data_IF_180150124434
#
_entry.id   IF_180150124434
#
_cell.length_a   1.000
_cell.length_b   1.000
_cell.length_c   1.000
_cell.angle_alpha   90.00
_cell.angle_beta   90.00
_cell.angle_gamma   90.00
#
_symmetry.space_group_name_H-M   'P 1'
#
loop_
_entity.id
_entity.type
_entity.pdbx_description
1 polymer ?
#
# COMPACT_ATOMS: atom_id res chain seq x y z
N UNK A 1 11.93 -17.28 -25.81
CA UNK A 1 12.86 -15.92 -24.81
C UNK A 1 12.94 -14.49 -25.24
N UNK A 2 14.35 -14.45 -25.99
CA UNK A 2 15.00 -13.44 -26.41
C UNK A 2 13.73 -12.41 -27.16
N UNK A 3 12.57 -12.93 -27.81
CA UNK A 3 11.34 -11.82 -28.06
C UNK A 3 10.61 -11.15 -27.10
N UNK A 4 10.31 -12.06 -26.35
CA UNK A 4 9.30 -11.61 -24.90
C UNK A 4 10.11 -10.54 -24.25
N UNK A 5 11.18 -10.49 -24.42
CA UNK A 5 12.12 -9.25 -23.57
C UNK A 5 11.99 -8.06 -24.79
N UNK A 6 12.15 -7.82 -25.23
CA UNK A 6 12.12 -6.71 -26.39
C UNK A 6 10.86 -6.12 -26.13
N UNK A 7 9.97 -7.05 -26.15
CA UNK A 7 8.09 -6.14 -25.41
C UNK A 7 8.19 -5.87 -24.38
N UNK A 8 8.72 -6.37 -23.58
CA UNK A 8 8.72 -5.99 -22.05
C UNK A 8 9.51 -4.77 -21.88
N UNK A 9 10.19 -4.24 -22.82
CA UNK A 9 11.09 -2.90 -22.80
C UNK A 9 10.38 -2.36 -23.59
N UNK A 10 9.74 -2.15 -24.67
CA UNK A 10 9.02 -1.09 -25.57
C UNK A 10 7.84 -1.20 -25.00
N UNK A 11 6.88 -2.24 -24.04
CA UNK A 11 5.36 -1.96 -23.60
C UNK A 11 5.75 -0.76 -22.19
N UNK A 12 6.65 -0.90 -21.40
CA UNK A 12 7.62 0.42 -20.96
C UNK A 12 7.47 1.38 -20.80
N UNK A 13 8.14 1.51 -22.37
CA UNK A 13 8.43 2.89 -22.92
C UNK A 13 7.49 4.11 -23.48
N UNK A 14 6.00 3.01 -23.85
CA UNK A 14 4.90 3.80 -23.99
C UNK A 14 4.24 4.68 -22.77
N UNK A 15 4.76 4.21 -21.61
CA UNK A 15 3.94 4.68 -20.52
C UNK A 15 4.70 6.13 -19.96
N UNK A 16 5.77 6.71 -20.40
CA UNK A 16 6.72 7.07 -20.06
C UNK A 16 6.67 8.44 -20.24
N UNK A 17 5.20 9.12 -20.84
CA UNK A 17 5.02 10.72 -21.20
C UNK A 17 3.83 11.37 -20.18
N UNK A 18 3.20 10.26 -19.69
CA UNK A 18 2.07 10.40 -18.74
C UNK A 18 2.78 11.28 -17.16
N UNK A 19 2.52 12.31 -16.75
CA UNK A 19 2.90 13.41 -15.37
C UNK A 19 1.56 12.62 -14.70
N UNK A 20 2.60 11.34 -13.61
CA UNK A 20 2.43 10.74 -12.69
C UNK A 20 1.22 11.39 -11.39
N UNK A 21 0.49 10.60 -11.38
CA UNK A 21 -0.74 10.71 -9.82
C UNK A 21 -0.47 8.91 -9.50
N UNK A 22 0.41 8.72 -9.33
CA UNK A 22 0.97 7.82 -8.23
C UNK A 22 0.87 8.04 -6.67
N UNK A 23 -0.46 7.82 -6.34
CA UNK A 23 -0.48 7.71 -4.79
C UNK A 23 -1.36 6.47 -4.27
N UNK A 24 -0.54 6.33 -2.41
CA UNK A 24 -0.75 5.29 -1.99
C UNK A 24 -1.36 5.78 -0.39
N UNK A 25 -1.99 5.25 0.10
CA UNK A 25 -2.24 5.66 1.44
C UNK A 25 -2.38 4.46 2.45
N UNK A 26 -1.26 4.03 3.49
CA UNK A 26 -1.69 2.97 4.08
C UNK A 26 -1.66 3.31 5.65
N UNK A 27 -2.46 2.57 6.37
CA UNK A 27 -3.30 3.04 7.89
C UNK A 27 -2.86 1.71 8.34
N UNK A 28 -3.14 2.21 10.11
CA UNK A 28 -3.03 0.56 10.85
C UNK A 28 -3.45 0.95 11.97
N UNK A 29 -4.77 -0.12 12.30
CA UNK A 29 -5.54 0.01 13.23
C UNK A 29 -5.79 -0.86 14.16
N UNK A 30 -5.71 -0.78 16.00
CA UNK A 30 -6.05 -1.74 16.66
C UNK A 30 -7.02 -1.97 16.75
N UNK A 31 -7.93 -3.26 17.43
CA UNK A 31 -9.11 -3.85 17.87
C UNK A 31 -8.98 -4.15 19.00
N UNK A 32 -9.89 -3.85 20.32
CA UNK A 32 -10.00 -4.49 21.34
C UNK A 32 -9.84 -5.91 21.30
N UNK A 33 -10.15 -6.57 20.85
CA UNK A 33 -9.68 -8.10 20.45
C UNK A 33 -8.12 -8.26 20.96
N UNK A 34 -7.18 -7.43 20.96
CA UNK A 34 -6.12 -7.12 20.07
C UNK A 34 -5.65 -7.70 18.30
N UNK A 35 -6.52 -7.68 17.55
CA UNK A 35 -6.35 -7.86 16.36
C UNK A 35 -5.44 -6.55 15.61
N UNK A 36 -4.38 -6.78 15.51
CA UNK A 36 -3.50 -5.62 14.21
C UNK A 36 -3.91 -5.84 13.00
N UNK A 37 -4.78 -4.04 12.68
CA UNK A 37 -5.54 -4.33 11.13
C UNK A 37 -4.25 -2.72 10.15
N UNK A 38 -3.74 -3.64 9.35
CA UNK A 38 -3.17 -2.64 8.22
C UNK A 38 -3.72 -3.05 7.02
N UNK A 39 -4.20 -1.56 6.53
CA UNK A 39 -5.12 -1.59 5.26
C UNK A 39 -4.53 -0.20 4.44
N UNK A 40 -4.70 -0.38 3.09
CA UNK A 40 -4.24 0.77 2.26
C UNK A 40 -5.44 0.67 1.01
N UNK A 41 -4.80 1.78 0.08
CA UNK A 41 -5.43 2.23 -0.75
C UNK A 41 -4.40 2.23 -2.17
N UNK A 42 -4.49 1.42 -3.43
CA UNK A 42 -3.37 2.27 -4.36
C UNK A 42 -4.00 2.76 -5.68
N UNK A 43 -3.42 3.30 -6.00
CA UNK A 43 -3.70 4.65 -6.62
C UNK A 43 -3.30 4.64 -8.02
N UNK A 44 -3.61 4.54 -9.33
CA UNK A 44 -3.25 4.59 -10.55
C UNK A 44 -3.63 5.56 -11.50
N UNK A 45 -3.28 7.13 -11.69
CA UNK A 45 -4.38 7.78 -12.75
C UNK A 45 -4.32 7.10 -14.49
N UNK A 46 -3.28 6.59 -15.04
CA UNK A 46 -3.19 7.00 -16.41
C UNK A 46 -3.59 5.63 -16.72
N UNK A 47 -3.21 4.54 -16.16
CA UNK A 47 -4.43 3.07 -17.12
C UNK A 47 -4.86 2.71 -16.23
N UNK A 48 -5.95 1.35 -16.32
CA UNK A 48 -6.35 0.25 -15.42
C UNK A 48 -4.94 -0.72 -15.43
N UNK A 49 -4.83 -0.88 -13.88
CA UNK A 49 -3.63 -1.61 -13.44
C UNK A 49 -4.38 -3.08 -13.77
N UNK A 50 -3.31 -4.40 -14.63
CA UNK A 50 -3.64 -5.51 -14.16
C UNK A 50 -3.17 -5.59 -12.84
N UNK A 51 -4.18 -5.83 -12.14
CA UNK A 51 -4.03 -6.70 -10.48
C UNK A 51 -4.75 -8.11 -10.44
N UNK A 52 -3.42 -8.81 -10.10
CA UNK A 52 -4.23 -10.01 -9.20
C UNK A 52 -3.88 -10.43 -8.06
N UNK A 53 -4.38 -11.12 -7.64
CA UNK A 53 -3.79 -12.07 -6.22
C UNK A 53 -3.42 -13.35 -6.47
N UNK A 54 -1.91 -13.98 -5.60
CA UNK A 54 -1.21 -14.96 -5.85
C UNK A 54 -1.19 -15.36 -4.28
N UNK A 55 -1.44 -16.94 -4.43
CA UNK A 55 -1.15 -17.96 -3.22
C UNK A 55 0.13 -18.69 -3.35
N UNK A 56 1.33 -18.09 -2.35
CA UNK A 56 2.39 -18.74 -3.18
C UNK A 56 2.62 -20.03 -1.90
N UNK A 57 3.12 -21.05 -2.28
CA UNK A 57 3.15 -22.07 -1.47
C UNK A 57 4.30 -22.36 -0.42
N UNK A 58 4.69 -22.54 0.33
CA UNK A 58 6.05 -23.27 0.96
C UNK A 58 6.80 -24.16 -0.17
N UNK A 59 7.78 -23.54 0.08
CA UNK A 59 9.12 -24.70 -1.19
C UNK A 59 9.43 -23.82 -2.49
N UNK A 60 7.81 -22.55 -2.73
CA UNK A 60 8.00 -21.94 -4.20
C UNK A 60 8.89 -21.28 -4.27
N UNK A 61 9.79 -21.43 -5.94
CA UNK A 61 11.12 -20.81 -6.10
C UNK A 61 10.97 -19.91 -6.51
N UNK A 62 11.84 -18.74 -6.48
CA UNK A 62 11.87 -17.13 -6.69
C UNK A 62 13.12 -16.89 -7.02
N UNK A 63 12.72 -16.02 -8.30
CA UNK A 63 13.86 -15.44 -9.29
C UNK A 63 13.97 -14.44 -9.50
N UNK A 64 14.79 -13.25 -8.55
CA UNK A 64 14.80 -12.16 -8.93
C UNK A 64 14.96 -11.32 -10.01
N UNK A 65 14.07 -10.48 -10.74
CA UNK A 65 14.70 -9.70 -12.21
C UNK A 65 16.20 -8.78 -11.64
N UNK A 66 17.11 -8.64 -12.36
CA UNK A 66 17.95 -7.58 -12.62
C UNK A 66 17.83 -6.73 -13.85
N UNK A 67 18.64 -5.50 -14.15
CA UNK A 67 18.47 -4.84 -15.28
C UNK A 67 19.22 -5.71 -16.88
N UNK A 68 19.73 -6.79 -15.98
CA UNK A 68 20.46 -7.61 -17.05
C UNK A 68 19.34 -9.26 -17.51
N UNK A 69 18.04 -9.15 -16.78
CA UNK A 69 17.11 -10.12 -16.95
C UNK A 69 16.98 -10.63 -15.68
N UNK A 70 16.13 -11.67 -16.03
CA UNK A 70 15.86 -12.72 -14.56
C UNK A 70 16.87 -13.35 -13.98
N UNK A 71 18.07 -13.27 -13.59
CA UNK A 71 18.78 -13.71 -13.34
C UNK A 71 19.72 -12.97 -11.68
N UNK A 72 18.83 -12.19 -11.09
CA UNK A 72 18.87 -11.75 -9.85
C UNK A 72 19.18 -13.43 -8.86
N UNK A 73 18.76 -12.49 -7.16
CA UNK A 73 18.89 -13.96 -6.08
C UNK A 73 17.75 -14.90 -6.38
N UNK A 74 18.37 -16.19 -6.01
CA UNK A 74 17.13 -17.04 -6.31
C UNK A 74 17.24 -17.79 -4.59
N UNK A 75 16.05 -18.08 -4.26
CA UNK A 75 15.55 -18.64 -3.24
C UNK A 75 14.66 -19.34 -2.78
N UNK A 76 14.13 -20.10 -2.13
CA UNK A 76 12.77 -20.90 -2.15
C UNK A 76 11.81 -20.18 -1.03
N UNK A 77 10.45 -20.35 -1.03
CA UNK A 77 10.00 -19.82 0.22
C UNK A 77 10.21 -20.51 1.42
N UNK A 78 10.17 -20.00 2.51
CA UNK A 78 10.11 -20.63 4.14
C UNK A 78 8.62 -20.70 4.25
N UNK A 79 7.88 -19.81 4.04
CA UNK A 79 6.66 -19.46 4.14
C UNK A 79 5.64 -19.02 3.46
N UNK A 80 4.49 -19.92 3.40
CA UNK A 80 3.44 -19.36 2.07
C UNK A 80 3.00 -18.06 2.45
N UNK A 81 2.67 -17.85 1.43
CA UNK A 81 1.93 -16.15 1.25
C UNK A 81 0.26 -16.18 0.43
N UNK A 82 -0.08 -14.89 0.90
CA UNK A 82 -1.11 -14.31 0.21
C UNK A 82 -0.69 -12.81 -0.47
N UNK A 83 -0.75 -12.54 -1.62
CA UNK A 83 -0.43 -11.30 -2.01
C UNK A 83 -0.60 -10.71 -3.50
N UNK A 84 -1.41 -9.32 -3.26
CA UNK A 84 -1.83 -8.81 -4.56
C UNK A 84 -0.78 -8.05 -5.16
N UNK A 85 -0.43 -8.67 -6.62
CA UNK A 85 0.29 -8.14 -7.33
C UNK A 85 -0.31 -6.97 -8.91
N UNK A 86 1.00 -6.60 -8.89
CA UNK A 86 0.43 -5.54 -10.26
C UNK A 86 1.35 -5.97 -11.27
N UNK A 87 0.78 -5.69 -12.97
CA UNK A 87 0.79 -5.89 -13.69
C UNK A 87 1.74 -7.45 -14.31
N UNK A 88 2.35 -7.73 -13.61
CA UNK A 88 3.24 -8.99 -12.83
C UNK A 88 3.22 -9.83 -12.03
N UNK A 89 3.31 -11.39 -11.85
CA UNK A 89 2.66 -11.90 -10.82
C UNK A 89 3.73 -12.28 -9.50
N UNK A 90 5.04 -11.80 -10.22
CA UNK A 90 6.50 -11.44 -9.28
C UNK A 90 6.44 -9.94 -8.00
N UNK A 91 5.71 -9.36 -8.98
CA UNK A 91 5.58 -7.81 -8.25
C UNK A 91 4.64 -7.65 -7.78
N UNK A 92 4.72 -8.25 -6.20
CA UNK A 92 3.88 -8.24 -5.12
C UNK A 92 3.87 -6.93 -4.37
N UNK A 93 2.93 -6.36 -4.45
CA UNK A 93 2.56 -4.73 -3.85
C UNK A 93 2.23 -4.52 -2.38
N UNK A 94 1.57 -5.42 -1.88
CA UNK A 94 0.71 -5.84 -0.52
C UNK A 94 0.60 -7.37 -0.34
N UNK A 95 0.49 -7.67 0.90
CA UNK A 95 0.16 -8.84 1.07
C UNK A 95 0.53 -9.52 2.52
N UNK A 96 0.32 -10.83 3.44
CA UNK A 96 0.95 -11.21 4.47
C UNK A 96 1.16 -12.98 3.88
N UNK A 97 1.91 -13.06 5.05
CA UNK A 97 2.30 -15.06 5.28
C UNK A 97 1.53 -15.14 5.78
N UNK A 98 1.87 -16.72 6.57
CA UNK A 98 1.13 -17.78 7.52
C UNK A 98 1.32 -17.14 8.99
N UNK A 99 3.16 -16.61 9.03
CA UNK A 99 3.01 -15.81 10.14
C UNK A 99 2.69 -14.81 10.62
N UNK A 100 1.50 -13.63 9.68
CA UNK A 100 0.55 -12.45 9.79
C UNK A 100 1.99 -11.87 9.39
N UNK A 101 3.33 -11.84 8.82
CA UNK A 101 4.00 -10.80 8.51
C UNK A 101 3.33 -10.20 7.29
N UNK A 102 3.40 -9.19 7.53
CA UNK A 102 2.40 -8.31 6.32
C UNK A 102 3.46 -6.82 5.83
N UNK A 103 3.72 -7.24 4.58
CA UNK A 103 4.46 -5.87 3.63
C UNK A 103 3.50 -5.45 2.54
N UNK A 104 3.95 -4.23 2.27
CA UNK A 104 3.37 -3.15 1.44
C UNK A 104 4.60 -2.35 0.69
N UNK A 105 4.47 -2.24 -0.66
CA UNK A 105 5.38 -1.31 -1.22
C UNK A 105 4.41 -0.08 -2.04
N UNK A 106 5.52 1.10 -1.60
CA UNK A 106 4.83 2.13 -1.67
C UNK A 106 5.71 3.45 -2.92
N UNK A 107 5.08 3.73 -3.76
CA UNK A 107 5.84 5.12 -4.52
C UNK A 107 6.48 6.31 -4.33
N UNK A 108 7.80 6.13 -4.24
CA UNK A 108 8.88 6.86 -3.65
C UNK A 108 9.81 7.65 -4.29
N UNK A 109 8.84 8.47 -5.48
CA UNK A 109 9.56 9.17 -6.15
C UNK A 109 10.33 10.34 -5.65
N UNK A 110 11.55 11.05 -6.27
CA UNK A 110 12.52 11.59 -6.22
C UNK A 110 13.38 11.78 -4.79
N UNK A 111 13.09 11.11 -4.11
CA UNK A 111 13.71 10.88 -2.96
C UNK A 111 14.49 9.42 -2.49
N UNK A 112 13.79 8.50 -2.96
CA UNK A 112 14.71 6.94 -3.05
C UNK A 112 15.36 7.09 -3.87
N UNK A 113 16.94 6.57 -3.38
CA UNK A 113 17.78 6.23 -4.91
C UNK A 113 18.68 4.97 -4.42
N UNK A 114 18.72 3.96 -5.24
CA UNK A 114 18.97 2.54 -4.72
C UNK A 114 20.83 2.89 -4.84
N UNK A 115 21.85 2.01 -4.51
CA UNK A 115 23.19 1.89 -5.10
C UNK A 115 23.13 1.38 -6.66
N UNK A 116 24.40 1.70 -6.96
CA UNK A 116 24.68 1.63 -8.88
C UNK A 116 24.35 0.11 -8.90
N UNK A 117 23.35 -0.65 -9.93
CA UNK A 117 23.34 -2.00 -10.58
C UNK A 117 25.63 -2.64 -10.43
N UNK A 118 25.68 -3.73 -10.12
CA UNK A 118 26.87 -4.09 -10.41
C UNK A 118 26.50 -6.30 -10.72
N UNK A 119 26.54 -5.97 -12.04
CA UNK A 119 26.35 -7.41 -12.59
C UNK A 119 26.84 -8.58 -11.95
N UNK A 120 28.59 -8.94 -11.67
CA UNK A 120 28.50 -9.42 -10.62
C UNK A 120 28.06 -9.28 -9.19
N UNK A 121 27.27 -9.09 -9.29
CA UNK A 121 26.65 -9.18 -7.35
C UNK A 121 25.49 -9.36 -8.00
N UNK A 122 24.73 -10.41 -8.84
CA UNK A 122 23.47 -11.08 -9.49
C UNK A 122 23.05 -11.76 -8.50
N UNK A 123 23.92 -12.48 -7.97
CA UNK A 123 23.15 -13.60 -6.98
C UNK A 123 22.59 -13.08 -5.60
N UNK A 124 23.22 -11.83 -5.67
CA UNK A 124 22.63 -11.00 -4.24
C UNK A 124 21.51 -10.03 -4.91
N UNK A 125 21.22 -9.76 -5.92
CA UNK A 125 20.62 -8.63 -6.26
C UNK A 125 18.88 -8.95 -6.01
N UNK A 126 18.30 -8.07 -5.77
CA UNK A 126 16.79 -8.08 -5.12
C UNK A 126 16.18 -7.15 -6.07
N UNK A 127 15.21 -7.34 -7.22
CA UNK A 127 14.50 -6.20 -7.66
C UNK A 127 13.76 -5.48 -6.32
N UNK A 128 13.60 -4.05 -6.55
CA UNK A 128 12.81 -3.59 -5.56
C UNK A 128 11.14 -3.79 -5.39
N UNK A 129 10.77 -3.80 -6.76
CA UNK A 129 9.54 -4.62 -6.72
C UNK A 129 9.10 -6.19 -6.23
N UNK A 130 10.42 -6.52 -6.20
CA UNK A 130 9.95 -8.01 -5.46
C UNK A 130 10.74 -7.80 -4.45
N UNK A 131 10.64 -6.90 -3.86
CA UNK A 131 10.91 -6.91 -1.94
C UNK A 131 10.14 -7.27 -1.26
N UNK A 132 7.97 -7.39 -1.82
CA UNK A 132 7.53 -8.03 -0.42
C UNK A 132 7.22 -9.04 -0.68
N UNK A 133 7.44 -9.92 -2.01
CA UNK A 133 7.27 -11.29 -1.87
C UNK A 133 8.45 -11.91 -1.58
N UNK A 134 9.31 -11.38 -1.05
CA UNK A 134 10.92 -11.97 -0.88
C UNK A 134 10.52 -11.55 0.92
N UNK A 135 10.18 -10.80 1.52
CA UNK A 135 9.57 -10.41 2.77
C UNK A 135 8.73 -11.62 3.29
N UNK A 136 7.69 -11.45 2.49
CA UNK A 136 6.63 -12.65 2.84
C UNK A 136 6.88 -13.95 2.68
N UNK A 137 7.71 -14.55 1.94
CA UNK A 137 8.27 -15.77 1.90
C UNK A 137 9.59 -16.22 2.74
N UNK A 138 10.33 -15.90 3.07
CA UNK A 138 11.19 -15.72 3.70
C UNK A 138 11.36 -15.21 5.41
N UNK A 139 10.35 -14.45 5.73
CA UNK A 139 10.61 -13.89 7.24
C UNK A 139 9.33 -13.96 8.09
N UNK A 140 9.21 -13.96 9.18
CA UNK A 140 8.68 -13.87 10.10
C UNK A 140 8.49 -12.91 11.03
N UNK A 141 9.75 -11.83 10.93
CA UNK A 141 10.01 -10.84 11.68
C UNK A 141 10.93 -9.68 11.19
N UNK A 142 9.96 -8.48 11.52
CA UNK A 142 11.00 -7.00 11.02
C UNK A 142 12.23 -7.43 11.25
N UNK A 143 12.69 -7.84 12.39
CA UNK A 143 14.06 -7.92 12.85
C UNK A 143 14.95 -9.13 12.08
N UNK A 144 14.61 -9.75 11.56
CA UNK A 144 14.92 -11.20 10.43
C UNK A 144 15.02 -10.55 9.16
N UNK A 145 14.45 -9.39 8.38
CA UNK A 145 14.53 -9.22 7.73
C UNK A 145 15.39 -7.65 7.26
N UNK A 146 15.44 -6.80 8.86
CA UNK A 146 16.70 -5.64 8.89
C UNK A 146 18.10 -6.54 8.67
N UNK A 147 18.33 -7.90 9.40
CA UNK A 147 19.57 -8.69 9.26
C UNK A 147 19.46 -8.98 8.04
N UNK A 148 18.73 -9.33 7.50
CA UNK A 148 19.00 -10.42 5.72
C UNK A 148 19.32 -9.22 4.59
N UNK A 149 18.93 -8.10 4.61
CA UNK A 149 18.72 -7.13 3.83
C UNK A 149 20.12 -6.60 3.74
N UNK A 150 20.97 -6.47 4.87
CA UNK A 150 22.71 -5.90 5.15
C UNK A 150 23.26 -7.16 3.63
N UNK A 151 22.57 -8.23 3.12
CA UNK A 151 23.43 -8.89 2.50
C UNK A 151 22.93 -9.04 1.07
N UNK A 152 21.78 -7.70 0.88
CA UNK A 152 21.00 -7.88 -0.33
C UNK A 152 21.30 -6.29 -0.94
N UNK A 153 21.65 -6.52 -2.50
CA UNK A 153 21.77 -6.09 -3.36
C UNK A 153 20.40 -5.20 -3.98
N UNK A 154 19.71 -4.24 -3.40
CA UNK A 154 18.25 -3.49 -3.81
C UNK A 154 18.67 -2.91 -5.36
N UNK A 155 17.99 -3.30 -5.88
CA UNK A 155 18.06 -2.54 -7.02
C UNK A 155 16.44 -1.96 -8.21
N UNK A 156 16.39 -1.20 -8.57
CA UNK A 156 15.12 -1.04 -9.63
C UNK A 156 15.49 -1.10 -11.23
N UNK A 157 14.77 -1.60 -11.76
CA UNK A 157 14.61 -2.36 -13.15
C UNK A 157 14.61 -1.21 -14.18
N UNK A 158 14.36 0.09 -13.90
CA UNK A 158 14.07 0.96 -14.79
C UNK A 158 14.17 2.38 -13.68
N UNK A 159 15.37 3.14 -13.79
CA UNK A 159 15.15 4.35 -12.69
C UNK A 159 14.36 5.84 -13.17
N UNK A 160 13.95 5.56 -14.56
CA UNK A 160 12.62 6.65 -14.89
C UNK A 160 11.48 6.28 -14.41
N UNK A 161 11.37 5.48 -13.91
CA UNK A 161 9.92 5.06 -13.15
C UNK A 161 9.94 5.55 -11.47
N UNK A 162 11.30 5.79 -10.87
CA UNK A 162 11.30 6.06 -9.59
C UNK A 162 11.53 5.16 -8.93
N UNK A 163 11.44 5.16 -7.39
CA UNK A 163 12.12 4.56 -6.21
C UNK A 163 10.77 3.79 -4.87
N UNK A 164 10.76 3.40 -4.89
CA UNK A 164 9.53 2.85 -4.19
C UNK A 164 9.92 2.80 -2.42
N UNK A 165 9.55 2.69 -1.62
CA UNK A 165 9.60 2.40 -0.04
C UNK A 165 8.81 1.40 0.48
N UNK A 166 8.91 0.89 1.70
CA UNK A 166 8.15 -0.29 1.64
C UNK A 166 7.53 -0.17 3.75
N UNK A 167 6.29 -0.54 4.18
CA UNK A 167 5.53 -1.09 5.17
C UNK A 167 6.06 -2.28 5.55
N UNK A 168 6.43 -2.60 6.62
CA UNK A 168 6.56 -3.84 7.09
C UNK A 168 6.09 -3.93 8.51
N UNK A 169 4.95 -4.67 9.26
CA UNK A 169 3.94 -4.87 10.40
C UNK A 169 4.25 -6.24 10.53
N UNK A 170 4.07 -6.45 11.77
CA UNK A 170 4.32 -7.73 12.45
C UNK A 170 2.78 -7.92 13.02
N UNK A 171 2.44 -9.09 13.54
CA UNK A 171 1.47 -9.44 13.90
C UNK A 171 1.12 -8.47 15.63
N UNK A 172 1.69 -8.51 16.32
CA UNK A 172 1.80 -7.60 17.69
C UNK A 172 1.84 -6.04 17.20
N UNK A 173 1.66 -5.57 15.62
CA UNK A 173 1.22 -4.12 15.92
C UNK A 173 2.85 -3.71 15.73
N UNK A 174 3.73 -4.11 15.72
CA UNK A 174 5.24 -3.62 15.21
C UNK A 174 5.12 -3.11 13.59
N UNK A 175 5.59 -1.85 13.72
CA UNK A 175 5.62 -1.44 12.03
C UNK A 175 6.91 -0.96 12.17
N UNK A 176 7.36 -0.76 10.60
CA UNK A 176 8.83 -0.03 10.58
C UNK A 176 8.26 0.52 8.51
N UNK A 177 9.20 1.52 8.29
CA UNK A 177 8.89 2.24 7.23
C UNK A 177 10.63 1.59 6.96
N UNK A 178 10.85 0.96 5.77
CA UNK A 178 12.41 1.11 4.71
C UNK A 178 12.17 2.41 3.67
N UNK A 179 13.38 2.96 3.86
CA UNK A 179 13.63 3.90 2.83
C UNK A 179 15.10 3.60 2.16
N UNK A 180 15.46 3.68 0.88
CA UNK A 180 16.59 3.59 0.64
C UNK A 180 16.80 5.22 0.09
N UNK A 181 17.93 5.41 0.60
CA UNK A 181 18.33 6.67 0.19
C UNK A 181 19.53 6.94 0.35
N UNK A 182 20.44 7.55 -1.29
CA UNK A 182 21.70 7.69 -1.51
C UNK A 182 22.49 5.78 -1.34
N UNK A 183 21.74 5.00 -1.95
CA UNK A 183 21.67 3.52 -1.42
C UNK A 183 21.90 3.24 -0.27
N UNK A 184 21.26 4.13 0.63
CA UNK A 184 21.47 3.10 2.93
C UNK A 184 20.08 2.92 2.28
N UNK A 185 19.95 1.57 3.02
CA UNK A 185 18.46 1.38 3.41
C UNK A 185 18.34 2.22 4.72
N UNK A 186 17.34 2.54 5.23
CA UNK A 186 17.28 3.35 6.33
C UNK A 186 15.26 2.69 7.11
N UNK A 187 15.48 2.08 8.43
CA UNK A 187 14.53 1.77 9.12
C UNK A 187 13.87 2.46 10.09
N UNK A 188 12.86 3.01 9.83
CA UNK A 188 11.78 4.11 10.73
C UNK A 188 11.23 3.44 11.33
N UNK A 189 10.87 3.21 12.81
CA UNK A 189 10.12 2.91 13.22
C UNK A 189 8.53 3.52 13.48
N UNK A 190 7.64 2.78 12.63
CA UNK A 190 6.30 3.72 12.52
C UNK A 190 5.24 3.49 13.41
N UNK A 191 5.34 4.37 14.58
CA UNK A 191 4.06 3.98 15.69
C UNK A 191 2.55 4.48 15.77
N UNK A 192 2.80 5.75 14.46
CA UNK A 192 1.58 6.47 14.22
C UNK A 192 1.08 5.30 13.23
N UNK A 193 1.81 4.07 12.93
CA UNK A 193 0.97 3.55 11.43
C UNK A 193 0.33 3.99 10.14
N UNK A 194 1.00 4.70 9.71
CA UNK A 194 0.37 5.71 8.55
C UNK A 194 1.78 5.96 7.86
N UNK A 195 1.49 5.21 6.43
CA UNK A 195 2.61 5.64 4.97
C UNK A 195 1.52 5.82 3.69
N UNK A 196 1.92 7.54 3.53
CA UNK A 196 1.61 7.50 1.95
C UNK A 196 3.08 7.47 1.21
N UNK A 197 3.17 8.45 0.02
CA UNK A 197 4.54 8.46 -0.52
C UNK A 197 5.31 9.68 -0.43
N UNK A 198 6.34 9.94 -1.49
CA UNK A 198 7.24 11.48 -1.14
C UNK A 198 6.57 12.27 -0.46
N UNK A 199 7.23 13.33 0.61
CA UNK A 199 8.77 12.80 0.98
C UNK A 199 8.90 12.21 1.82
N UNK A 200 10.20 12.21 2.54
CA UNK A 200 10.69 10.92 3.21
C UNK A 200 9.49 10.72 4.59
N UNK A 201 9.31 9.41 5.35
CA UNK A 201 8.80 9.33 6.32
C UNK A 201 8.83 9.95 7.46
N UNK A 202 10.42 11.07 7.67
CA UNK A 202 10.31 11.49 9.17
C UNK A 202 10.10 12.86 8.63
N UNK A 203 10.06 13.59 7.49
CA UNK A 203 9.04 15.07 7.12
C UNK A 203 7.99 14.91 7.02
N UNK A 204 7.29 13.96 6.62
CA UNK A 204 5.86 13.80 7.24
C UNK A 204 5.56 13.73 8.22
N UNK A 205 6.46 13.07 9.37
CA UNK A 205 6.29 13.41 10.72
C UNK A 205 6.35 14.65 11.20
N UNK A 206 7.05 15.37 11.10
CA UNK A 206 7.84 16.71 11.32
C UNK A 206 6.90 17.68 10.81
N UNK A 207 6.10 17.63 9.59
CA UNK A 207 5.27 18.43 9.03
C UNK A 207 3.87 17.96 9.44
N UNK A 208 3.26 17.35 10.50
CA UNK A 208 2.39 17.26 11.59
C UNK A 208 1.90 18.30 12.69
N UNK A 209 3.29 18.66 12.61
CA UNK A 209 3.42 19.70 13.80
C UNK A 209 2.85 21.52 13.15
N UNK A 210 2.51 21.23 12.26
CA UNK A 210 1.63 22.05 11.47
C UNK A 210 0.16 22.38 11.13
N UNK A 211 -0.31 21.16 11.94
CA UNK A 211 -1.75 20.62 12.02
C UNK A 211 -1.63 20.35 14.00
N UNK A 212 -1.50 21.06 14.53
CA UNK A 212 -1.64 20.55 16.13
C UNK A 212 -3.12 21.22 16.30
N UNK A 213 -3.62 22.05 15.75
CA UNK A 213 -4.76 22.54 16.31
C UNK A 213 -6.22 22.08 15.50
N UNK A 214 -5.65 20.99 14.86
CA UNK A 214 -7.08 19.86 14.58
C UNK A 214 -7.45 19.25 15.60
N UNK A 215 -8.60 18.85 16.01
CA UNK A 215 -9.43 18.48 16.73
C UNK A 215 -10.65 17.95 16.35
N UNK A 216 -11.18 16.23 16.51
CA UNK A 216 -12.16 16.19 16.91
C UNK A 216 -13.30 16.82 17.23
N UNK A 217 -14.83 16.88 16.38
CA UNK A 217 -15.56 17.53 16.62
C UNK A 217 -15.58 18.90 16.62
N UNK A 218 -16.05 19.75 17.31
CA UNK A 218 -16.67 21.44 17.19
C UNK A 218 -15.43 22.00 17.81
N UNK A 219 -15.80 22.79 17.27
CA UNK A 219 -14.17 23.95 17.64
C UNK A 219 -15.45 25.01 18.93
N UNK A 220 -14.72 25.46 20.27
CA UNK A 220 -15.39 25.91 21.20
C UNK A 220 -15.78 27.16 20.60
N UNK A 221 -16.90 27.55 21.00
CA UNK A 221 -17.43 29.28 20.90
C UNK A 221 -16.19 30.28 21.21
N UNK A 222 -15.91 31.09 20.90
CA UNK A 222 -14.66 32.27 20.99
C UNK A 222 -15.55 33.97 20.44
N UNK A 223 -15.89 34.53 22.05
CA UNK A 223 -16.15 36.10 21.68
C UNK A 223 -14.70 36.77 21.27
N UNK A 224 -14.92 37.11 20.43
CA UNK A 224 -14.00 38.20 19.67
C UNK A 224 -14.21 39.65 20.51
N UNK A 225 -15.24 40.37 20.52
CA UNK A 225 -15.80 41.37 21.24
C UNK A 225 -16.64 41.12 21.73
N UNK A 226 -17.38 41.97 22.70
CA UNK A 226 -18.31 42.02 23.84
C UNK A 226 -19.65 42.25 22.74
N UNK A 227 -20.14 41.29 22.76
CA UNK A 227 -21.66 41.53 21.95
C UNK A 227 -21.78 40.46 20.72
N UNK A 228 -20.32 39.85 19.96
CA UNK A 228 -19.79 39.11 18.89
C UNK A 228 -18.72 37.89 19.74
N UNK A 229 -19.65 36.66 19.43
CA UNK A 229 -19.39 35.48 19.67
C UNK A 229 -19.34 34.90 18.33
N UNK A 230 -17.96 34.03 17.89
CA UNK A 230 -17.91 33.23 16.83
C UNK A 230 -18.52 31.98 16.96
N UNK A 231 -19.30 31.31 16.33
CA UNK A 231 -19.97 29.99 17.03
C UNK A 231 -19.68 28.82 15.81
N UNK A 232 -19.44 27.40 16.08
CA UNK A 232 -19.45 26.29 15.15
C UNK A 232 -20.70 25.94 14.40
N UNK A 233 -20.47 26.37 12.71
CA UNK A 233 -21.12 25.92 12.23
C UNK A 233 -21.50 24.13 11.85
N UNK A 234 -21.55 23.87 13.01
CA UNK A 234 -21.91 22.07 12.72
C UNK A 234 -20.99 20.99 13.47
N UNK A 235 -20.92 20.54 13.63
CA UNK A 235 -20.29 18.88 14.08
C UNK A 235 -19.10 19.02 12.72
N UNK A 236 -17.47 18.86 13.69
CA UNK A 236 -16.46 19.00 12.61
C UNK A 236 -15.69 20.29 11.84
N UNK A 237 -16.58 21.35 13.07
CA UNK A 237 -15.48 22.99 12.80
C UNK A 237 -13.79 22.55 13.51
N UNK A 238 -14.08 21.56 14.34
CA UNK A 238 -12.00 21.21 14.73
C UNK A 238 -11.25 20.78 13.53
N UNK A 239 -11.93 20.01 12.41
CA UNK A 239 -11.07 19.95 11.58
C UNK A 239 -10.62 20.65 10.58
N UNK A 240 -11.46 22.11 10.74
CA UNK A 240 -10.78 23.39 9.62
C UNK A 240 -9.20 23.67 9.67
N UNK A 241 -9.07 23.29 8.44
CA UNK A 241 -7.34 23.38 8.09
C UNK A 241 -7.06 22.14 7.63
N UNK A 242 -7.71 20.97 7.79
CA UNK A 242 -7.35 19.87 7.38
C UNK A 242 -7.76 19.42 5.82
N UNK A 243 -5.75 19.15 5.19
CA UNK A 243 -6.05 19.18 3.81
C UNK A 243 -6.77 18.77 3.04
N UNK A 244 -7.47 19.24 2.13
CA UNK A 244 -8.58 18.25 1.03
C UNK A 244 -7.94 17.78 0.10
N UNK A 245 -6.71 18.04 -0.59
CA UNK A 245 -6.12 17.65 -1.88
C UNK A 245 -5.40 16.49 -1.80
N UNK A 246 -5.26 15.66 -2.95
CA UNK A 246 -4.89 14.49 -2.96
C UNK A 246 -2.77 14.17 -3.26
N UNK A 247 -2.46 15.12 -2.58
CA UNK A 247 -1.29 15.20 -2.65
C UNK A 247 -0.30 13.91 -1.17
N UNK A 248 0.60 13.75 -1.27
CA UNK A 248 1.29 12.92 -0.16
C UNK A 248 1.24 13.42 1.26
N UNK A 249 1.65 14.59 0.73
CA UNK A 249 1.88 15.17 2.44
C UNK A 249 -0.07 15.66 3.10
N UNK A 250 -0.84 15.93 2.47
CA UNK A 250 -2.11 16.22 2.51
C UNK A 250 -2.98 14.92 3.27
N UNK A 251 -2.66 13.69 2.48
CA UNK A 251 -3.38 12.41 2.46
C UNK A 251 -2.58 12.22 3.91
N UNK A 252 -1.14 11.93 4.22
CA UNK A 252 -0.35 11.86 5.35
C UNK A 252 -1.37 12.22 6.32
N UNK A 253 -1.33 13.92 6.47
CA UNK A 253 -2.34 14.34 7.86
C UNK A 253 -3.75 14.20 7.67
N UNK A 254 -4.16 13.89 6.82
CA UNK A 254 -5.57 13.23 6.96
C UNK A 254 -6.09 11.65 7.37
N UNK A 255 -5.25 10.93 6.99
CA UNK A 255 -4.62 9.50 7.73
C UNK A 255 -4.91 9.33 8.72
N UNK A 256 -3.58 10.43 9.19
CA UNK A 256 -3.07 10.50 10.99
C UNK A 256 -4.74 11.10 11.49
N UNK A 257 -5.11 11.89 11.28
CA UNK A 257 -5.77 12.49 12.02
C UNK A 257 -7.62 11.28 12.02
N UNK A 258 -7.78 11.06 10.58
CA UNK A 258 -8.99 9.86 10.52
C UNK A 258 -8.56 8.39 11.80
N UNK A 259 -7.47 8.00 11.74
CA UNK A 259 -6.91 7.12 12.41
C UNK A 259 -7.10 7.18 14.08
N UNK A 260 -5.99 8.40 14.32
CA UNK A 260 -6.11 9.05 16.06
C UNK A 260 -7.29 9.19 16.32
N UNK A 261 -8.74 9.42 15.24
CA UNK A 261 -9.63 10.05 16.10
C UNK A 261 -10.75 8.89 15.99
N UNK A 262 -10.30 7.57 14.95
CA UNK A 262 -11.21 6.71 15.23
C UNK A 262 -11.34 5.71 16.77
N UNK A 263 -12.56 5.36 17.20
CA UNK A 263 -12.97 4.31 17.86
C UNK A 263 -12.50 3.45 18.09
N UNK A 264 -12.01 2.71 18.91
CA UNK A 264 -11.04 1.59 19.48
C UNK A 264 -12.13 0.06 19.55
N UNK A 265 -12.49 -0.11 17.78
CA UNK A 265 -13.67 -1.52 17.76
C UNK A 265 -13.29 -2.74 18.75
N UNK A 266 -14.60 -3.98 19.01
CA UNK A 266 -14.65 -4.47 19.54
C UNK A 266 -13.30 -5.47 19.01
N UNK A 267 -13.89 -5.91 17.85
CA UNK A 267 -13.14 -6.96 16.76
C UNK A 267 -12.66 -7.07 15.86
N UNK A 268 -11.28 -7.62 15.24
CA UNK A 268 -10.59 -7.53 13.80
C UNK A 268 -11.97 -7.21 12.61
N UNK A 269 -12.76 -7.80 12.85
CA UNK A 269 -13.84 -7.20 11.28
C UNK A 269 -14.08 -5.81 11.53
N UNK A 270 -14.39 -5.46 12.60
CA UNK A 270 -15.59 -4.07 12.77
C UNK A 270 -14.20 -3.32 12.32
N UNK A 271 -13.32 -3.23 12.80
CA UNK A 271 -11.67 -2.45 12.84
C UNK A 271 -11.72 -2.49 11.16
N UNK A 272 -11.53 -3.86 10.16
CA UNK A 272 -11.51 -3.63 9.26
C UNK A 272 -12.52 -2.96 8.08
N UNK A 273 -14.12 -3.05 8.73
CA UNK A 273 -14.72 -2.15 8.21
C UNK A 273 -14.35 -0.48 8.49
N UNK A 274 -14.08 -0.38 9.69
CA UNK A 274 -13.59 0.83 10.08
C UNK A 274 -12.62 1.99 9.09
N UNK A 275 -11.75 0.76 8.74
CA UNK A 275 -10.66 0.49 8.22
C UNK A 275 -10.66 1.45 6.93
N UNK A 276 -11.73 0.33 6.16
CA UNK A 276 -12.74 0.66 4.51
C UNK A 276 -13.23 2.11 4.52
N UNK A 277 -14.11 2.20 6.01
CA UNK A 277 -14.51 3.59 6.08
C UNK A 277 -13.30 5.09 6.13
N UNK A 278 -12.74 5.01 6.40
CA UNK A 278 -11.17 6.08 6.78
C UNK A 278 -10.66 5.80 5.02
N UNK A 279 -10.19 4.57 4.44
CA UNK A 279 -9.68 5.28 3.55
C UNK A 279 -10.78 5.15 2.09
N UNK A 280 -12.21 5.60 1.92
CA UNK A 280 -12.86 5.97 1.35
C UNK A 280 -12.55 7.70 0.98
N UNK A 281 -12.08 8.17 1.89
CA UNK A 281 -11.46 9.53 1.89
C UNK A 281 -10.36 9.58 0.96
N UNK A 282 -9.54 8.57 0.61
CA UNK A 282 -8.65 8.65 -0.56
C UNK A 282 -8.79 7.90 -1.75
N UNK A 283 -10.12 7.29 -1.68
CA UNK A 283 -10.89 6.96 -3.22
C UNK A 283 -10.95 7.92 -4.12
N UNK A 284 -10.17 8.33 -5.15
CA UNK A 284 -9.91 9.73 -6.01
C UNK A 284 -10.91 9.09 -7.39
N UNK A 285 -11.54 10.08 -7.45
CA UNK A 285 -12.34 10.34 -8.93
C UNK A 285 -11.41 10.49 -9.64
N UNK A 286 -11.70 9.98 -11.24
CA UNK A 286 -10.93 10.03 -12.06
C UNK A 286 -10.32 11.13 -12.67
N UNK A 287 -11.29 12.45 -12.54
CA UNK A 287 -11.47 13.33 -12.98
C UNK A 287 -10.59 14.23 -12.15
N UNK A 288 -10.77 14.36 -11.19
CA UNK A 288 -9.96 15.17 -10.04
C UNK A 288 -8.54 15.53 -10.10
N UNK A 289 -7.52 14.20 -10.66
CA UNK A 289 -6.48 14.50 -10.84
C UNK A 289 -5.82 14.77 -12.67
N UNK A 290 -7.16 14.99 -13.54
CA UNK A 290 -6.87 15.32 -15.14
C UNK A 290 -7.42 16.58 -15.12
N UNK A 291 -6.68 17.48 -16.30
CA UNK A 291 -7.16 18.55 -17.16
C UNK A 291 -8.44 18.18 -17.95
N UNK A 292 -9.47 18.07 -17.94
CA UNK A 292 -10.73 18.04 -18.57
C UNK A 292 -10.17 17.43 -20.06
N UNK A 293 -9.45 18.25 -20.78
CA UNK A 293 -9.12 17.10 -22.57
C UNK A 293 -8.29 16.20 -22.01
N UNK A 294 -7.78 15.60 -20.95
CA UNK A 294 -6.79 14.66 -20.52
C UNK A 294 -7.55 13.32 -19.61
N UNK A 295 -8.50 13.41 -19.58
CA UNK A 295 -9.27 12.03 -18.72
C UNK A 295 -8.83 10.68 -19.32
N UNK A 296 -8.37 10.08 -18.79
CA UNK A 296 -8.44 8.43 -19.57
C UNK A 296 -9.88 7.87 -19.68
N UNK A 297 -9.92 7.41 -20.77
CA UNK A 297 -11.34 6.77 -21.31
C UNK A 297 -11.23 5.15 -20.59
N UNK A 298 -12.60 4.53 -20.08
CA UNK A 298 -12.94 3.59 -19.29
C UNK A 298 -12.08 3.38 -18.31
N UNK A 299 -11.62 4.72 -17.50
CA UNK A 299 -11.27 4.16 -15.83
C UNK A 299 -11.74 4.78 -14.88
N UNK A 300 -12.77 3.68 -14.30
CA UNK A 300 -13.62 4.72 -13.13
C UNK A 300 -13.20 5.49 -11.91
N UNK A 301 -11.89 4.91 -11.53
CA UNK A 301 -11.09 5.93 -10.51
C UNK A 301 -9.91 5.78 -10.72
N UNK A 302 -8.99 6.78 -10.13
CA UNK A 302 -7.79 6.41 -9.71
C UNK A 302 -7.26 5.47 -9.11
N UNK A 303 -8.18 5.11 -7.75
CA UNK A 303 -8.06 3.99 -6.97
C UNK A 303 -7.96 2.87 -7.83
N UNK A 304 -7.11 2.26 -7.61
CA UNK A 304 -7.27 0.60 -8.52
C UNK A 304 -7.87 -0.50 -7.25
N UNK A 305 -7.12 -0.34 -6.30
CA UNK A 305 -8.27 -1.54 -5.34
C UNK A 305 -7.45 -0.58 -4.15
N UNK A 306 -8.50 -1.24 -3.00
CA UNK A 306 -8.21 -1.22 -1.38
C UNK A 306 -8.12 -2.34 -1.02
N UNK A 307 -7.37 -2.43 -0.07
CA UNK A 307 -6.92 -4.16 0.43
C UNK A 307 -6.84 -4.05 2.13
N UNK A 308 -7.07 -4.65 3.15
CA UNK A 308 -6.49 -4.82 4.67
C UNK A 308 -6.62 -5.68 4.71
N UNK A 309 -6.08 -6.30 6.23
CA UNK A 309 -5.23 -7.23 6.90
C UNK A 309 -6.01 -7.60 7.93
N UNK A 310 -6.35 -8.08 8.58
CA UNK A 310 -7.04 -8.58 9.50
C UNK A 310 -5.32 -9.56 10.26
N UNK A 311 -4.22 -9.53 10.82
CA UNK A 311 -3.37 -10.23 11.20
C UNK A 311 -3.10 -11.18 11.92
N UNK A 312 -4.48 -10.86 12.75
CA UNK A 312 -5.15 -11.83 14.26
C UNK A 312 -5.30 -13.11 13.30
N UNK A 313 -6.92 -12.65 12.91
CA UNK A 313 -7.88 -13.64 12.43
C UNK A 313 -6.85 -14.43 10.58
N UNK A 314 -5.91 -13.50 10.28
CA UNK A 314 -5.38 -14.13 9.50
C UNK A 314 -5.70 -14.19 8.24
N UNK A 315 -6.28 -12.83 8.08
CA UNK A 315 -7.48 -12.87 6.79
C UNK A 315 -7.44 -11.30 5.96
N UNK A 316 -6.73 -11.64 5.00
CA UNK A 316 -7.10 -10.54 4.02
C UNK A 316 -8.44 -10.14 2.91
N UNK A 317 -8.29 -8.97 2.89
CA UNK A 317 -9.62 -8.30 2.36
C UNK A 317 -9.10 -7.54 1.25
N UNK A 318 -9.95 -7.43 -0.10
CA UNK A 318 -9.93 -6.50 -0.61
C UNK A 318 -11.28 -5.80 -1.17
N UNK A 319 -11.66 -4.66 -2.10
CA UNK A 319 -12.51 -3.92 -2.96
C UNK A 319 -11.95 -3.55 -4.40
N UNK A 320 -12.47 -2.80 -5.37
CA UNK A 320 -11.27 -2.76 -6.45
C UNK A 320 -11.93 -1.46 -7.07
N UNK A 321 -11.82 -0.50 -7.69
CA UNK A 321 -12.40 0.41 -8.24
C UNK A 321 -13.67 0.08 -9.32
N UNK A 322 -13.63 -1.34 -9.85
CA UNK A 322 -14.75 -2.05 -10.74
C UNK A 322 -15.87 -2.97 -9.61
N UNK A 323 -15.51 -3.08 -8.53
CA UNK A 323 -16.90 -3.82 -7.52
C UNK A 323 -16.12 -3.30 -6.39
N UNK A 324 -17.14 -2.46 -5.40
CA UNK A 324 -16.67 -2.32 -4.07
C UNK A 324 -17.33 -3.43 -3.02
N UNK A 325 -17.75 -4.60 -3.03
CA UNK A 325 -17.60 -5.47 -2.45
C UNK A 325 -16.64 -6.06 -1.48
N UNK A 326 -16.67 -6.27 -0.35
CA UNK A 326 -15.59 -6.39 0.33
C UNK A 326 -15.58 -8.06 0.12
N UNK A 327 -14.39 -8.39 -0.32
CA UNK A 327 -14.03 -10.01 -0.63
C UNK A 327 -13.19 -10.21 0.49
N UNK A 328 -12.81 -11.45 0.79
CA UNK A 328 -11.96 -12.13 2.08
C UNK A 328 -11.02 -13.74 0.77
N UNK A 329 -10.05 -13.09 1.61
CA UNK A 329 -9.11 -14.61 1.23
C UNK A 329 -8.81 -15.05 3.12
N UNK A 330 -9.44 -16.22 3.35
CA UNK A 330 -8.85 -16.73 5.14
C UNK A 330 -7.64 -17.66 5.17
N UNK A 331 -6.40 -16.90 4.57
CA UNK A 331 -5.13 -17.54 5.47
C UNK A 331 -5.47 -19.24 5.75
N UNK A 332 -6.20 -19.14 7.08
CA UNK A 332 -6.08 -20.51 8.46
C UNK A 332 -7.15 -21.30 7.14
N UNK A 333 -7.34 -21.26 6.13
CA UNK A 333 -8.29 -22.23 4.63
C UNK A 333 -7.08 -22.70 4.15
N UNK A 334 -6.04 -22.05 3.97
CA UNK A 334 -4.98 -23.10 3.20
C UNK A 334 -3.90 -23.90 3.99
N UNK A 335 -3.70 -24.64 3.23
CA UNK A 335 -2.83 -25.55 3.52
C UNK A 335 -1.58 -25.59 2.98
N UNK A 336 -0.46 -24.00 3.12
CA UNK A 336 0.52 -24.20 2.08
C UNK A 336 1.66 -24.94 2.13
N UNK A 337 1.54 -26.26 2.85
CA UNK A 337 2.69 -27.61 2.42
C UNK A 337 1.82 -28.20 1.30
N UNK A 338 0.45 -27.96 0.40
CA UNK A 338 0.33 -29.10 0.34
C UNK A 338 -0.59 -27.78 -1.61
N UNK A 339 -0.91 -26.84 -1.35
CA UNK A 339 -1.45 -26.12 -2.28
C UNK A 339 -0.24 -25.36 -3.26
N UNK A 340 -1.00 -25.68 -4.48
CA UNK A 340 0.36 -24.94 -5.80
C UNK A 340 0.13 -23.48 -5.75
N UNK A 341 1.47 -23.30 -6.49
CA UNK A 341 1.30 -21.83 -6.55
C UNK A 341 -0.06 -21.21 -7.43
N UNK A 342 -0.72 -20.40 -7.10
CA UNK A 342 -2.26 -19.67 -7.53
C UNK A 342 -2.04 -18.89 -8.08
N UNK A 343 -2.81 -17.90 -9.20
CA UNK A 343 -2.69 -17.07 -9.88
C UNK A 343 -4.01 -16.56 -9.96
N UNK A 344 -4.63 -15.31 -9.97
CA UNK A 344 -5.91 -15.24 -10.28
C UNK A 344 -6.04 -13.64 -10.71
N UNK A 345 -7.18 -13.05 -11.47
CA UNK A 345 -7.49 -11.46 -11.48
C UNK A 345 -8.32 -11.19 -10.33
N UNK A 346 -8.08 -10.03 -9.53
CA UNK A 346 -8.65 -9.28 -8.60
C UNK A 346 -10.42 -9.02 -9.10
N UNK A 347 -10.65 -9.00 -10.54
CA UNK A 347 -12.12 -9.21 -10.49
C UNK A 347 -11.98 -9.77 -11.97
N UNK A 348 -12.95 -11.09 -11.96
CA UNK A 348 -13.30 -11.80 -13.48
C UNK A 348 -14.35 -11.13 -14.49
N UNK A 349 -14.93 -10.08 -13.98
CA UNK A 349 -15.59 -9.12 -14.70
C UNK A 349 -15.12 -7.62 -14.32
N UNK A 350 -15.05 -6.61 -14.82
CA UNK A 350 -14.82 -5.26 -14.83
C UNK A 350 -16.32 -4.34 -14.60
N UNK A 351 -17.55 -4.66 -13.41
CA UNK A 351 -18.30 -4.49 -13.41
C UNK A 351 -18.42 -4.30 -12.18
N UNK A 352 -19.54 -3.11 -11.52
CA UNK A 352 -20.25 -3.55 -10.47
C UNK A 352 -21.44 -4.22 -9.94
N UNK A 353 -21.63 -5.19 -9.37
CA UNK A 353 -22.23 -5.71 -9.13
C UNK A 353 -23.31 -5.48 -8.06
N UNK A 354 -24.87 -5.08 -8.53
CA UNK A 354 -25.97 -4.54 -7.63
C UNK A 354 -26.71 -5.55 -7.13
N UNK A 355 -27.34 -5.21 -6.20
CA UNK A 355 -28.25 -5.69 -5.27
C UNK A 355 -29.23 -5.60 -5.83
N UNK A 356 -30.49 -6.10 -6.41
CA UNK A 356 -31.93 -5.76 -6.62
C UNK A 356 -32.38 -6.03 -6.17
N UNK A 357 -33.19 -5.26 -4.50
CA UNK A 357 -34.48 -5.37 -3.63
C UNK A 357 -35.58 -5.26 -4.64
N UNK A 358 -36.33 -6.43 -4.22
CA UNK A 358 -37.81 -6.68 -4.45
C UNK A 358 -38.52 -6.09 -3.78
N UNK A 359 -39.18 -4.74 -3.95
CA UNK A 359 -40.69 -4.57 -3.47
C UNK A 359 -41.33 -5.26 -3.66
N UNK A 360 -41.95 -5.45 -2.34
CA UNK A 360 -43.38 -6.17 -1.74
C UNK A 360 -44.68 -5.26 -2.03
#
# INVERSE_FOLDING_TARGET
>A
MKRFFIIMVLTISGILSAQKADACTGISLTAQDGSNVVARTVEWAATAMQCGYIVAPRGHEHQSYTPTGANGLKYKGVYGYVGIYTEYEPFVVEGVNETGLSAGLFFFPNYGDYAPYVEKNNSKTLCDMQFVSWVLSQFSSIDQVKNALANVDLVTLNHKIGAVHWRITQPDGRMVVLEVVNGVPHFYENILGVLTNAPGFNWHMTNLNNYLNLEPGSAADHTIKKGITLQALGHGSGMLGLPGDFTSPSRFVRATFFQTTSPTWATGFETVVQAFHILNNFDIPIGSQHQLADIPKGLPSATQFTAATDQKSMKFYYRTAWNSNIRCIDLMSIDFHKVKFQSYPLDNKQEQPVEMIKVR
#
